data_IF_769310297566
#
_entry.id   IF_769310297566
#
_cell.length_a   1.000
_cell.length_b   1.000
_cell.length_c   1.000
_cell.angle_alpha   90.00
_cell.angle_beta   90.00
_cell.angle_gamma   90.00
#
_symmetry.space_group_name_H-M   'P 1'
#
loop_
_entity.id
_entity.type
_entity.pdbx_description
1 polymer ?
#
# COMPACT_ATOMS: atom_id res chain seq x y z
N UNK A 1 16.49 -16.88 5.93
CA UNK A 1 15.02 -17.86 5.62
C UNK A 1 15.11 -18.83 4.60
N UNK A 2 14.51 -19.80 5.00
CA UNK A 2 14.74 -20.59 3.46
C UNK A 2 13.60 -20.45 2.53
N UNK A 3 12.87 -19.81 2.80
CA UNK A 3 11.43 -19.25 1.51
C UNK A 3 12.43 -18.22 0.98
N UNK A 4 13.27 -17.19 1.39
CA UNK A 4 13.86 -16.30 0.10
C UNK A 4 15.49 -16.92 -0.14
N UNK A 5 15.89 -18.03 -0.06
CA UNK A 5 17.34 -18.75 -0.43
C UNK A 5 17.31 -18.45 -2.30
N UNK A 6 18.32 -18.67 -2.52
CA UNK A 6 18.48 -18.92 -3.89
C UNK A 6 20.01 -19.37 -4.45
N UNK A 7 20.18 -20.14 -5.25
CA UNK A 7 21.58 -20.71 -5.99
C UNK A 7 22.59 -18.94 -6.04
N UNK A 8 23.54 -18.91 -6.05
CA UNK A 8 24.25 -17.92 -7.47
C UNK A 8 24.83 -18.71 -8.24
N UNK A 9 24.80 -17.93 -9.58
CA UNK A 9 25.31 -18.51 -10.86
C UNK A 9 26.33 -18.57 -10.70
N UNK A 10 27.51 -18.81 -11.83
CA UNK A 10 29.32 -18.77 -12.52
C UNK A 10 29.84 -17.22 -12.24
N UNK A 11 28.80 -16.19 -11.97
CA UNK A 11 28.91 -15.16 -12.12
C UNK A 11 29.08 -14.31 -10.93
N UNK A 12 28.63 -15.02 -9.66
CA UNK A 12 28.15 -15.03 -8.37
C UNK A 12 27.06 -13.74 -7.94
N UNK A 13 25.85 -14.16 -9.08
CA UNK A 13 24.35 -13.57 -9.17
C UNK A 13 23.47 -14.61 -8.81
N UNK A 14 22.02 -13.80 -8.24
CA UNK A 14 21.25 -14.72 -7.85
C UNK A 14 20.59 -15.61 -9.01
N UNK A 15 20.34 -16.71 -9.25
CA UNK A 15 19.81 -17.21 -10.36
C UNK A 15 18.37 -16.86 -10.44
N UNK A 16 17.57 -16.34 -9.28
CA UNK A 16 16.09 -15.38 -9.37
C UNK A 16 16.16 -14.16 -9.52
N UNK A 17 17.45 -13.60 -9.88
CA UNK A 17 17.52 -12.00 -10.00
C UNK A 17 16.84 -11.44 -10.56
N UNK A 18 16.15 -11.66 -11.96
CA UNK A 18 15.42 -10.87 -12.96
C UNK A 18 13.73 -11.75 -12.33
N UNK A 19 13.87 -12.52 -11.87
CA UNK A 19 12.46 -13.20 -11.29
C UNK A 19 11.74 -12.42 -10.27
N UNK A 20 12.59 -11.76 -9.46
CA UNK A 20 12.06 -11.17 -8.39
C UNK A 20 12.29 -9.55 -8.29
N UNK A 21 11.11 -8.78 -8.37
CA UNK A 21 11.06 -6.98 -8.83
C UNK A 21 11.83 -6.46 -7.69
N UNK A 22 12.12 -6.54 -6.71
CA UNK A 22 12.50 -5.98 -5.35
C UNK A 22 14.32 -6.17 -5.46
N UNK A 23 14.54 -7.08 -6.35
CA UNK A 23 16.27 -7.43 -6.35
C UNK A 23 16.34 -6.49 -8.05
N UNK A 24 15.60 -5.98 -8.33
CA UNK A 24 15.29 -5.32 -9.56
C UNK A 24 15.03 -3.91 -10.26
N UNK A 25 14.25 -3.38 -9.35
CA UNK A 25 13.38 -2.31 -9.51
C UNK A 25 13.82 -1.36 -8.54
N UNK A 26 13.30 -0.06 -8.68
CA UNK A 26 13.88 1.28 -8.13
C UNK A 26 12.39 1.47 -6.95
N UNK A 27 11.63 1.01 -7.39
CA UNK A 27 10.26 0.70 -6.87
C UNK A 27 9.72 -0.30 -6.65
N UNK A 28 8.44 -0.94 -5.35
CA UNK A 28 8.29 -2.46 -5.70
C UNK A 28 7.13 -1.97 -4.65
N UNK A 29 6.42 -3.09 -4.14
CA UNK A 29 5.12 -3.42 -3.06
C UNK A 29 5.65 -4.21 -2.91
N UNK A 30 5.06 -4.80 -1.28
CA UNK A 30 5.04 -5.57 -0.56
C UNK A 30 3.74 -6.18 0.12
N UNK A 31 3.60 -7.22 0.16
CA UNK A 31 2.07 -7.68 0.97
C UNK A 31 2.91 -7.82 2.63
N UNK A 32 2.09 -6.75 3.23
CA UNK A 32 2.44 -6.36 4.55
C UNK A 32 1.79 -7.81 5.40
N UNK A 33 2.37 -8.33 6.17
CA UNK A 33 2.03 -9.63 6.61
C UNK A 33 1.41 -8.83 8.25
N UNK A 34 0.80 -10.11 8.99
CA UNK A 34 -0.23 -9.55 9.99
C UNK A 34 0.06 -9.02 11.01
N UNK A 35 1.52 -8.80 11.31
CA UNK A 35 2.42 -7.92 12.16
C UNK A 35 1.91 -6.77 12.12
N UNK A 36 1.58 -5.89 10.87
CA UNK A 36 1.48 -5.04 10.67
C UNK A 36 0.23 -4.27 10.98
N UNK A 37 -0.93 -5.31 11.48
CA UNK A 37 -1.99 -4.95 11.04
C UNK A 37 -2.73 -5.05 12.92
N UNK A 38 -3.60 -4.44 13.49
CA UNK A 38 -3.88 -4.79 14.59
C UNK A 38 -5.27 -5.34 14.42
N UNK A 39 -6.30 -5.42 13.44
CA UNK A 39 -7.45 -5.50 12.65
C UNK A 39 -6.95 -5.47 11.28
N UNK A 40 -7.96 -6.81 10.92
CA UNK A 40 -8.27 -6.84 9.11
C UNK A 40 -8.49 -5.04 8.57
N UNK A 41 -7.83 -4.98 7.76
CA UNK A 41 -8.03 -4.04 7.17
C UNK A 41 -9.72 -3.37 6.54
N UNK A 42 -10.48 -2.59 7.04
CA UNK A 42 -11.75 -2.43 6.84
C UNK A 42 -11.78 -1.55 5.25
N UNK A 43 -12.81 -1.58 4.32
CA UNK A 43 -12.65 -0.70 3.25
C UNK A 43 -12.73 0.28 3.08
N UNK A 44 -12.40 1.06 2.60
CA UNK A 44 -12.41 2.94 2.75
C UNK A 44 -14.02 3.52 2.46
N UNK A 45 -14.78 4.35 3.08
CA UNK A 45 -15.99 4.77 3.25
C UNK A 45 -15.77 6.56 2.90
N UNK A 46 -16.78 6.95 2.20
CA UNK A 46 -16.76 8.06 1.88
C UNK A 46 -17.67 8.64 3.15
N UNK A 47 -17.81 9.20 3.79
CA UNK A 47 -18.39 9.83 4.74
C UNK A 47 -18.71 11.67 4.47
N UNK A 48 -19.77 11.91 3.69
CA UNK A 48 -20.24 13.52 3.62
C UNK A 48 -20.68 14.34 4.69
N UNK A 49 -20.15 15.49 5.11
CA UNK A 49 -20.77 16.10 6.54
C UNK A 49 -20.89 17.77 5.69
N UNK A 50 -22.15 17.87 5.74
CA UNK A 50 -22.29 18.65 5.03
C UNK A 50 -23.02 19.84 6.13
N UNK A 51 -22.45 21.10 6.44
CA UNK A 51 -22.81 22.38 7.23
C UNK A 51 -23.92 22.63 6.73
N UNK A 52 -25.32 22.63 7.58
CA UNK A 52 -26.62 23.40 7.35
C UNK A 52 -27.30 24.42 8.17
N UNK A 53 -25.86 25.27 8.78
CA UNK A 53 -26.36 26.31 9.53
C UNK A 53 -26.66 27.27 8.93
N UNK A 54 -27.69 28.32 9.50
CA UNK A 54 -28.39 29.87 9.23
C UNK A 54 -26.58 30.32 8.29
N UNK A 55 -25.49 30.64 9.05
CA UNK A 55 -24.14 30.52 7.68
C UNK A 55 -23.87 30.39 6.67
N UNK A 56 -24.14 29.18 6.71
CA UNK A 56 -23.58 28.13 5.78
C UNK A 56 -25.09 28.43 4.40
N UNK A 57 -26.06 28.61 4.69
CA UNK A 57 -27.19 28.91 4.10
C UNK A 57 -26.99 29.97 3.48
N UNK A 58 -26.53 31.43 4.27
CA UNK A 58 -26.78 32.43 3.89
C UNK A 58 -25.76 32.80 3.02
N UNK A 59 -24.35 32.16 3.10
CA UNK A 59 -23.05 32.45 2.00
C UNK A 59 -23.70 31.61 0.72
N UNK A 60 -24.48 31.10 0.68
CA UNK A 60 -24.66 30.12 -0.83
C UNK A 60 -23.85 28.72 -0.82
N UNK A 61 -22.94 27.96 0.51
CA UNK A 61 -23.03 27.12 0.28
C UNK A 61 -23.54 25.97 -0.02
N UNK A 62 -24.49 25.68 0.19
CA UNK A 62 -25.71 25.04 0.02
C UNK A 62 -26.54 24.94 -1.46
N UNK A 63 -26.36 26.24 -1.90
CA UNK A 63 -27.17 26.40 -3.06
C UNK A 63 -26.02 25.97 -4.38
#
# INVERSE_FOLDING_TARGET
>A
PSEYYAQLDATGKRVDLNQRPELTKGTVEFVAPAEYMVRPPMPPVYFFLIDVSISAVRSGMIE
#
